data_IF_842553103589
#
_entry.id   IF_842553103589
#
_cell.length_a   1.000
_cell.length_b   1.000
_cell.length_c   1.000
_cell.angle_alpha   90.00
_cell.angle_beta   90.00
_cell.angle_gamma   90.00
#
_symmetry.space_group_name_H-M   'P 1'
#
loop_
_entity.id
_entity.type
_entity.pdbx_description
1 polymer ?
#
# COMPACT_ATOMS: atom_id res chain seq x y z
N UNK A 1 -11.94 4.89 30.70
CA UNK A 1 -10.87 5.51 30.04
C UNK A 1 -9.32 4.49 30.25
N UNK A 2 -8.80 4.57 28.62
CA UNK A 2 -7.59 3.94 28.40
C UNK A 2 -5.91 4.84 28.43
N UNK A 3 -6.68 6.23 28.33
CA UNK A 3 -5.64 7.14 27.86
C UNK A 3 -4.11 6.84 28.88
N UNK A 4 -4.51 6.51 30.05
CA UNK A 4 -3.76 6.27 31.27
C UNK A 4 -2.84 4.99 30.73
N UNK A 5 -3.05 3.78 30.16
CA UNK A 5 -2.75 2.54 30.57
C UNK A 5 -1.23 2.93 30.44
N UNK A 6 -0.50 1.94 31.07
CA UNK A 6 0.61 1.80 30.92
C UNK A 6 0.88 0.48 29.81
N UNK A 7 1.47 0.77 28.16
CA UNK A 7 1.36 -0.53 27.35
C UNK A 7 2.75 -0.63 26.73
N UNK A 8 3.37 0.21 28.13
CA UNK A 8 5.18 0.30 27.42
C UNK A 8 5.69 -1.38 27.62
N UNK A 9 5.14 -2.23 27.92
CA UNK A 9 5.49 -3.42 27.74
C UNK A 9 4.49 -4.53 26.48
N UNK A 10 3.73 -4.03 26.31
CA UNK A 10 3.41 -4.48 25.19
C UNK A 10 3.99 -4.49 24.24
N UNK A 11 4.16 -6.07 23.33
CA UNK A 11 4.72 -6.77 22.02
C UNK A 11 3.68 -6.93 21.16
N UNK A 12 2.44 -7.38 21.15
CA UNK A 12 1.32 -7.65 20.34
C UNK A 12 0.34 -6.87 21.06
N UNK A 13 -0.17 -6.01 19.58
CA UNK A 13 -1.63 -5.14 19.72
C UNK A 13 -2.56 -6.19 18.71
N UNK A 14 -2.34 -7.03 18.24
CA UNK A 14 -2.74 -7.39 16.97
C UNK A 14 -4.41 -7.53 17.42
N UNK A 15 -5.20 -7.08 16.51
CA UNK A 15 -7.10 -6.45 16.88
C UNK A 15 -7.57 -5.68 17.69
N UNK A 16 -6.64 -5.48 18.57
CA UNK A 16 -6.77 -5.10 20.00
C UNK A 16 -8.17 -3.87 19.77
N UNK A 17 -8.40 -2.67 19.10
CA UNK A 17 -9.60 -2.20 18.76
C UNK A 17 -10.34 -3.00 17.30
N UNK A 18 -10.27 -3.84 17.18
CA UNK A 18 -10.83 -4.04 15.40
C UNK A 18 -12.07 -4.76 15.53
N UNK A 19 -13.44 -4.20 14.89
CA UNK A 19 -14.54 -4.61 14.82
C UNK A 19 -14.74 -6.24 14.15
N UNK A 20 -13.66 -6.70 14.08
CA UNK A 20 -13.92 -8.39 13.79
C UNK A 20 -14.21 -8.89 15.33
N UNK A 21 -13.69 -8.03 16.36
CA UNK A 21 -13.86 -8.66 17.96
C UNK A 21 -14.87 -8.13 18.88
N UNK A 22 -15.47 -6.88 18.17
CA UNK A 22 -16.48 -6.00 18.80
C UNK A 22 -17.58 -5.63 17.95
N UNK A 23 -18.85 -6.11 18.28
CA UNK A 23 -20.19 -5.58 17.29
C UNK A 23 -19.50 -3.71 17.02
N UNK A 24 -20.12 -4.03 15.35
CA UNK A 24 -20.72 -2.43 15.10
C UNK A 24 -21.07 -1.33 16.16
N UNK A 25 -20.33 -0.39 16.88
CA UNK A 25 -21.31 0.45 17.74
C UNK A 25 -21.03 0.10 18.82
N UNK A 26 -20.69 -0.87 19.25
CA UNK A 26 -20.58 -0.74 20.83
C UNK A 26 -18.97 -0.62 21.70
N UNK A 27 -18.13 0.00 20.74
CA UNK A 27 -16.80 0.71 20.99
C UNK A 27 -16.38 1.74 20.40
N UNK A 28 -16.43 2.95 20.45
CA UNK A 28 -15.82 3.96 20.28
C UNK A 28 -14.56 4.56 20.92
N UNK A 29 -13.78 4.10 20.03
CA UNK A 29 -11.99 4.95 20.51
C UNK A 29 -12.08 6.68 20.32
N UNK A 30 -12.57 6.85 21.16
CA UNK A 30 -12.27 8.92 21.29
C UNK A 30 -11.77 8.88 22.72
N UNK A 31 -11.04 8.35 23.56
CA UNK A 31 -9.90 8.39 24.45
C UNK A 31 -8.65 8.56 23.51
N UNK A 32 -7.74 9.69 23.63
CA UNK A 32 -6.74 10.25 23.65
C UNK A 32 -5.56 9.16 23.56
N UNK A 33 -4.86 8.45 22.92
CA UNK A 33 -3.84 7.33 22.76
C UNK A 33 -2.51 8.31 22.67
N UNK A 34 -2.73 8.89 22.07
CA UNK A 34 -1.38 9.68 21.30
C UNK A 34 0.07 9.67 22.09
N UNK A 35 -0.40 9.34 23.14
CA UNK A 35 1.00 9.09 24.12
C UNK A 35 1.16 7.70 24.96
N UNK A 36 0.59 7.10 24.46
CA UNK A 36 1.02 5.06 24.42
C UNK A 36 2.16 4.72 24.01
N UNK A 37 3.19 4.66 24.69
CA UNK A 37 4.22 4.06 24.56
C UNK A 37 4.64 2.62 23.73
N UNK A 38 4.19 2.81 22.44
CA UNK A 38 4.35 1.15 21.72
C UNK A 38 5.61 0.91 21.18
N UNK A 39 6.59 1.27 21.82
CA UNK A 39 8.09 1.17 21.36
C UNK A 39 8.65 0.15 21.09
N UNK A 40 7.80 -0.92 22.15
CA UNK A 40 7.98 -2.73 22.38
C UNK A 40 7.21 -3.24 21.48
N UNK A 41 6.21 -2.37 21.01
CA UNK A 41 5.30 -3.64 19.83
C UNK A 41 5.68 -4.01 18.26
N UNK A 42 5.71 -5.44 18.60
CA UNK A 42 6.58 -6.11 17.05
C UNK A 42 4.90 -6.47 16.31
N UNK A 43 4.06 -6.46 17.01
CA UNK A 43 2.64 -7.08 15.68
C UNK A 43 1.36 -6.02 16.16
N UNK A 44 1.22 -5.01 14.92
CA UNK A 44 0.28 -4.16 14.85
C UNK A 44 -1.31 -4.76 14.09
N UNK A 45 -1.13 -5.95 13.20
CA UNK A 45 -2.11 -6.61 12.79
C UNK A 45 -3.65 -6.53 12.90
N UNK A 46 -4.23 -5.48 11.83
CA UNK A 46 -5.78 -4.92 12.10
C UNK A 46 -6.31 -4.65 13.42
N UNK A 47 -5.00 -3.67 14.12
CA UNK A 47 -5.18 -2.62 14.93
C UNK A 47 -6.49 -2.22 15.10
N UNK A 48 -6.96 -0.86 14.30
CA UNK A 48 -7.71 -0.55 13.93
C UNK A 48 -8.92 -0.76 12.73
N UNK A 49 -9.22 -1.61 12.52
CA UNK A 49 -9.43 -2.29 11.40
C UNK A 49 -11.00 -2.29 11.32
N UNK A 50 -11.52 -1.70 10.55
CA UNK A 50 -13.03 -1.28 10.26
C UNK A 50 -13.20 -0.21 11.56
N UNK A 51 -13.20 0.59 12.15
CA UNK A 51 -12.97 1.55 13.13
C UNK A 51 -13.27 3.09 12.24
N UNK A 52 -14.33 4.00 12.79
CA UNK A 52 -14.33 5.45 12.98
C UNK A 52 -12.59 6.02 13.75
N UNK A 53 -11.67 5.59 13.52
CA UNK A 53 -10.73 6.09 14.45
C UNK A 53 -9.46 7.29 13.50
N UNK A 54 -9.52 8.81 13.71
CA UNK A 54 -8.69 8.88 13.72
C UNK A 54 -7.87 10.23 14.62
N UNK A 55 -7.36 9.89 15.45
CA UNK A 55 -6.31 10.31 16.36
C UNK A 55 -4.80 10.56 15.89
N UNK A 56 -4.19 11.43 16.25
CA UNK A 56 -3.17 11.57 16.01
C UNK A 56 -1.93 10.68 16.74
N UNK A 57 -1.57 10.20 15.89
CA UNK A 57 -0.64 8.90 16.25
C UNK A 57 0.99 8.67 15.84
N UNK A 58 1.29 10.04 14.92
CA UNK A 58 1.91 10.24 13.98
C UNK A 58 3.44 10.46 14.87
N UNK A 59 3.69 10.26 15.97
CA UNK A 59 4.73 10.26 17.05
C UNK A 59 4.41 8.70 17.69
N UNK A 60 3.81 7.98 17.30
CA UNK A 60 4.62 6.39 17.84
C UNK A 60 5.85 5.82 17.26
N UNK A 61 6.42 5.67 18.43
CA UNK A 61 7.85 4.72 17.75
C UNK A 61 7.15 3.13 17.24
N UNK A 62 7.00 3.03 16.18
CA UNK A 62 7.12 1.84 15.18
C UNK A 62 8.17 1.11 15.23
N UNK A 63 9.62 1.23 15.29
CA UNK A 63 10.77 0.80 14.30
C UNK A 63 10.80 -0.58 15.09
N UNK A 64 10.37 -1.11 15.61
CA UNK A 64 9.98 -2.74 16.18
C UNK A 64 8.92 -3.53 15.44
N UNK A 65 8.07 -3.04 14.54
CA UNK A 65 6.40 -3.37 13.94
C UNK A 65 7.01 -3.88 12.86
N UNK A 66 6.96 -5.67 12.73
CA UNK A 66 7.20 -6.21 11.92
C UNK A 66 5.75 -6.47 11.01
N UNK A 67 5.00 -6.50 11.22
CA UNK A 67 3.56 -6.60 10.92
C UNK A 67 2.61 -5.51 11.35
N UNK A 68 2.10 -5.09 10.23
CA UNK A 68 1.24 -4.04 10.16
C UNK A 68 -0.28 -4.66 9.17
N UNK A 69 -0.08 -5.43 8.74
CA UNK A 69 -1.14 -5.91 7.80
C UNK A 69 -2.67 -5.62 8.20
N UNK A 70 -3.26 -5.01 7.21
CA UNK A 70 -4.77 -4.65 7.88
C UNK A 70 -4.99 -3.74 9.20
N UNK A 71 -3.45 -3.23 9.64
CA UNK A 71 -4.19 -2.17 10.95
C UNK A 71 -5.17 -0.97 10.52
N UNK A 72 -5.20 -0.72 9.57
CA UNK A 72 -6.23 0.64 8.94
C UNK A 72 -7.00 -0.08 8.11
N UNK A 73 -7.56 -0.76 7.96
CA UNK A 73 -8.02 -1.50 6.45
C UNK A 73 -10.08 -1.05 7.02
N UNK A 74 -10.42 -0.90 6.18
CA UNK A 74 -12.04 0.22 6.45
C UNK A 74 -11.97 1.19 7.29
N UNK A 75 -10.60 1.61 7.84
CA UNK A 75 -11.12 2.58 9.06
C UNK A 75 -10.84 3.90 8.07
N UNK A 76 -11.77 4.45 7.81
CA UNK A 76 -12.88 4.85 6.19
C UNK A 76 -12.49 6.75 7.04
N UNK A 77 -12.50 7.32 8.34
CA UNK A 77 -12.04 8.38 8.86
C UNK A 77 -10.97 8.47 8.99
N UNK A 78 -9.72 7.76 8.86
CA UNK A 78 -8.59 7.81 9.02
C UNK A 78 -7.60 8.69 7.83
N UNK A 79 -7.02 9.84 8.38
CA UNK A 79 -6.21 10.73 7.94
C UNK A 79 -5.15 10.91 8.18
N UNK A 80 -4.24 10.64 9.36
CA UNK A 80 -3.43 11.78 9.87
C UNK A 80 -2.09 11.17 9.46
N UNK A 81 -1.23 12.35 9.71
CA UNK A 81 0.71 12.16 8.94
C UNK A 81 0.93 11.15 10.14
N UNK A 82 1.55 10.04 9.22
CA UNK A 82 2.61 9.02 9.88
C UNK A 82 4.09 8.87 9.28
N UNK A 83 4.31 10.06 8.73
CA UNK A 83 5.50 10.23 7.90
C UNK A 83 7.09 10.04 9.24
N UNK A 84 6.90 10.27 10.32
CA UNK A 84 7.57 9.71 10.92
C UNK A 84 7.90 8.18 11.43
N UNK A 85 6.69 7.83 11.16
CA UNK A 85 7.05 6.10 11.41
C UNK A 85 8.17 5.62 10.90
N UNK A 86 8.73 5.00 11.71
CA UNK A 86 10.09 3.87 11.06
C UNK A 86 9.31 2.38 10.47
N UNK A 87 9.01 2.28 9.42
CA UNK A 87 8.47 1.07 9.21
C UNK A 87 9.69 0.37 8.38
N UNK A 88 10.95 0.71 8.96
CA UNK A 88 12.20 -0.14 7.85
C UNK A 88 12.04 -2.02 8.33
N UNK A 89 11.49 -2.07 9.23
CA UNK A 89 11.43 -3.26 10.02
C UNK A 89 9.77 -4.25 9.47
N UNK A 90 9.20 -3.54 8.79
CA UNK A 90 7.73 -3.65 8.39
C UNK A 90 8.14 -4.96 7.22
N UNK A 91 7.83 -5.89 7.15
CA UNK A 91 7.68 -6.77 6.22
C UNK A 91 6.43 -7.49 5.46
N UNK A 92 5.38 -7.60 6.29
CA UNK A 92 3.48 -7.49 6.09
C UNK A 92 2.84 -6.19 5.81
N UNK A 93 2.68 -5.44 5.32
CA UNK A 93 1.88 -4.00 5.43
C UNK A 93 0.56 -4.40 4.22
N UNK A 94 0.35 -5.77 4.39
CA UNK A 94 -0.75 -6.10 3.16
C UNK A 94 -2.01 -5.73 3.68
N UNK A 95 -2.83 -4.75 2.85
CA UNK A 95 -4.05 -3.84 3.12
C UNK A 95 -3.95 -3.11 4.30
N UNK A 96 -3.21 -2.86 4.88
CA UNK A 96 -3.05 -1.72 5.49
C UNK A 96 -3.84 -0.82 5.85
N UNK A 97 -4.14 0.10 4.14
CA UNK A 97 -4.74 1.10 4.44
C UNK A 97 -6.40 0.57 3.59
N UNK A 98 -6.47 -0.46 2.75
CA UNK A 98 -7.63 -0.76 2.36
C UNK A 98 -8.78 -0.10 2.43
N UNK A 99 -9.36 0.31 1.99
CA UNK A 99 -10.59 0.63 2.09
C UNK A 99 -10.52 1.84 3.02
N UNK A 100 -9.78 2.45 3.45
CA UNK A 100 -9.94 3.74 4.33
C UNK A 100 -9.84 4.93 3.01
N UNK A 101 -11.56 5.27 2.99
CA UNK A 101 -11.55 6.09 1.70
C UNK A 101 -11.03 7.60 2.32
N UNK A 102 -10.87 7.87 3.50
CA UNK A 102 -9.94 9.47 3.66
C UNK A 102 -9.13 9.44 3.65
N UNK A 103 -7.93 8.17 3.48
CA UNK A 103 -6.91 8.74 3.80
C UNK A 103 -5.82 9.22 2.88
N UNK A 104 -5.13 10.33 2.94
CA UNK A 104 -4.35 11.46 2.18
C UNK A 104 -3.14 11.67 3.10
N UNK A 105 -3.06 11.28 4.44
CA UNK A 105 -1.79 12.45 5.05
C UNK A 105 -0.82 10.99 4.66
N UNK A 106 0.43 11.69 5.25
CA UNK A 106 1.81 11.84 4.73
C UNK A 106 2.53 10.50 4.98
N UNK A 107 3.06 9.79 4.12
CA UNK A 107 3.62 8.60 4.50
C UNK A 107 5.06 8.90 3.67
N UNK A 108 5.87 10.15 3.28
CA UNK A 108 6.56 10.64 2.93
C UNK A 108 8.31 10.21 3.22
N UNK A 109 9.00 9.25 2.60
CA UNK A 109 10.63 9.00 3.74
C UNK A 109 10.09 7.46 3.98
N UNK A 110 9.29 7.09 3.72
CA UNK A 110 9.29 5.48 4.00
C UNK A 110 10.49 4.64 3.57
N UNK A 111 11.38 3.85 4.04
CA UNK A 111 11.95 2.89 3.55
C UNK A 111 11.70 0.93 4.10
N UNK A 112 11.60 0.10 3.48
CA UNK A 112 10.93 -0.97 3.77
C UNK A 112 11.84 -2.34 3.74
N UNK A 113 11.60 -2.81 4.80
CA UNK A 113 12.16 -4.20 4.99
C UNK A 113 12.45 -4.77 3.66
N UNK A 114 13.50 -5.74 4.15
CA UNK A 114 13.46 -7.33 2.67
C UNK A 114 12.76 -7.67 2.43
N UNK A 115 12.27 -8.19 0.99
CA UNK A 115 11.08 -8.87 1.20
C UNK A 115 10.05 -7.90 1.24
N UNK A 116 9.59 -7.01 1.60
CA UNK A 116 8.08 -6.35 1.97
C UNK A 116 7.28 -6.57 0.88
N UNK A 117 6.15 -6.83 1.75
CA UNK A 117 5.19 -7.11 0.98
C UNK A 117 3.72 -5.99 0.88
N UNK A 118 3.67 -5.17 0.15
CA UNK A 118 2.66 -3.76 0.18
C UNK A 118 1.40 -4.24 -0.89
N UNK A 119 1.09 -5.90 -1.52
CA UNK A 119 -0.15 -5.69 -1.70
C UNK A 119 -1.79 -5.00 -1.40
N UNK A 120 -2.16 -4.91 -2.02
CA UNK A 120 -3.47 -4.09 -1.72
C UNK A 120 -3.34 -2.75 -0.59
N UNK A 121 -1.99 -2.18 -0.37
CA UNK A 121 -1.86 -1.39 0.81
C UNK A 121 -3.04 -0.17 0.58
N UNK A 122 -3.16 0.18 -0.69
CA UNK A 122 -4.10 1.39 -0.76
C UNK A 122 -5.39 0.59 -1.66
N UNK A 123 -5.82 -0.37 -1.77
CA UNK A 123 -6.84 -0.29 -2.41
C UNK A 123 -8.05 0.25 -1.98
N UNK A 124 -8.97 0.84 -3.12
CA UNK A 124 -10.30 1.32 -2.92
C UNK A 124 -9.75 2.83 -1.98
N UNK A 125 -8.41 3.21 -1.89
CA UNK A 125 -8.16 4.14 -1.06
C UNK A 125 -8.52 5.53 -1.78
N UNK A 126 -10.41 5.97 -2.33
CA UNK A 126 -9.89 6.94 -2.87
C UNK A 126 -9.55 8.34 -2.96
N UNK A 127 -9.30 8.37 -1.98
CA UNK A 127 -8.55 9.94 -1.60
C UNK A 127 -7.20 9.71 -1.79
N UNK A 128 -6.71 8.96 -1.81
CA UNK A 128 -5.43 8.80 -1.61
C UNK A 128 -4.05 9.66 -3.32
N UNK A 129 -3.41 10.82 -2.91
CA UNK A 129 -2.70 11.02 -3.65
C UNK A 129 -1.25 11.68 -2.92
N UNK A 130 -1.25 11.48 -1.90
CA UNK A 130 -0.05 11.75 -1.13
C UNK A 130 1.30 11.83 -1.77
N UNK A 131 2.21 12.58 -1.51
CA UNK A 131 4.03 12.58 -1.97
C UNK A 131 4.56 10.93 -1.51
N UNK A 132 4.71 10.09 -2.68
CA UNK A 132 5.43 9.22 -1.94
C UNK A 132 6.55 8.75 -2.75
N UNK A 133 7.52 10.33 -3.74
CA UNK A 133 7.99 9.93 -4.49
C UNK A 133 9.88 9.83 -3.71
N UNK A 134 9.81 10.13 -2.73
CA UNK A 134 10.33 9.63 -1.45
C UNK A 134 10.83 8.54 -0.78
N UNK A 135 9.76 7.55 -1.20
CA UNK A 135 10.09 6.09 -1.07
C UNK A 135 10.52 5.04 -1.12
N UNK A 136 11.85 4.60 -0.31
CA UNK A 136 12.66 3.86 -0.67
C UNK A 136 12.05 2.37 -0.73
N UNK A 137 12.09 1.96 -2.03
CA UNK A 137 11.34 0.55 -2.62
C UNK A 137 12.38 -0.70 -3.11
N UNK A 138 13.32 -0.23 -2.46
CA UNK A 138 14.61 -1.43 -3.26
C UNK A 138 14.46 -2.46 -2.84
N UNK A 139 13.91 -2.59 -1.55
CA UNK A 139 13.18 -3.77 -1.20
C UNK A 139 12.13 -4.82 -1.08
N UNK A 140 11.28 -4.14 -1.55
CA UNK A 140 10.02 -4.60 -1.92
C UNK A 140 9.84 -5.38 -3.35
N UNK A 141 9.13 -6.68 -3.03
CA UNK A 141 8.82 -7.98 -4.17
C UNK A 141 7.66 -8.19 -3.91
N UNK A 142 6.53 -7.26 -3.66
CA UNK A 142 5.24 -7.74 -4.15
C UNK A 142 4.33 -6.21 -4.23
N UNK A 143 4.04 -5.72 -4.95
CA UNK A 143 3.10 -4.25 -4.94
C UNK A 143 1.64 -5.03 -6.29
N UNK A 144 1.06 -5.95 -5.77
CA UNK A 144 0.20 -6.64 -5.88
C UNK A 144 -1.17 -5.79 -5.37
N UNK A 145 -1.94 -5.36 -6.94
CA UNK A 145 -2.89 -4.73 -6.01
C UNK A 145 -2.60 -3.28 -5.28
N UNK A 146 -1.18 -2.34 -5.51
CA UNK A 146 -1.16 -1.76 -4.05
C UNK A 146 -2.23 -0.44 -4.18
N UNK A 147 -2.26 -0.15 -5.66
CA UNK A 147 -3.40 1.32 -5.98
C UNK A 147 -4.42 0.59 -6.49
N UNK A 148 -5.12 -0.16 -6.39
CA UNK A 148 -6.25 -0.97 -7.21
C UNK A 148 -7.46 0.12 -6.91
N UNK A 149 -8.24 0.59 -7.19
CA UNK A 149 -9.22 1.74 -7.12
C UNK A 149 -9.15 2.99 -6.17
N UNK A 150 -7.88 3.21 -5.99
CA UNK A 150 -7.31 4.31 -6.05
C UNK A 150 -7.33 5.31 -6.68
N UNK A 151 -8.74 5.82 -7.05
CA UNK A 151 -9.17 6.92 -7.96
C UNK A 151 -8.70 7.96 -8.25
N UNK A 152 -8.15 8.68 -7.07
CA UNK A 152 -7.54 9.82 -7.00
C UNK A 152 -6.42 9.87 -7.32
N UNK A 153 -5.38 8.74 -7.18
CA UNK A 153 -4.03 8.67 -7.15
C UNK A 153 -3.14 8.53 -8.72
N UNK A 154 -1.94 10.28 -8.58
CA UNK A 154 -1.62 9.84 -9.85
C UNK A 154 -0.22 10.83 -9.15
N UNK A 155 0.35 10.50 -8.20
CA UNK A 155 1.58 10.91 -7.23
C UNK A 155 2.57 10.50 -7.94
N UNK A 156 3.65 11.21 -8.61
CA UNK A 156 5.01 10.48 -9.10
C UNK A 156 5.90 9.63 -8.48
N UNK A 157 5.99 8.50 -9.24
CA UNK A 157 6.45 7.74 -8.66
C UNK A 157 7.23 7.32 -9.88
N UNK A 158 8.07 7.84 -10.67
CA UNK A 158 8.88 7.52 -11.65
C UNK A 158 10.37 7.13 -11.19
N UNK A 159 10.70 7.26 -9.83
CA UNK A 159 11.92 7.44 -9.18
C UNK A 159 11.84 6.13 -8.51
N UNK A 160 11.29 5.05 -8.94
CA UNK A 160 10.80 4.03 -7.68
C UNK A 160 11.94 3.06 -8.01
N UNK A 161 12.71 2.21 -7.19
CA UNK A 161 13.25 0.88 -7.50
C UNK A 161 12.52 -0.16 -7.45
N UNK A 162 12.57 -0.73 -8.59
CA UNK A 162 11.39 -1.97 -8.70
C UNK A 162 12.26 -2.89 -9.18
N UNK A 163 13.33 -2.81 -8.94
CA UNK A 163 13.96 -4.15 -9.48
C UNK A 163 13.96 -5.87 -8.76
N UNK A 164 13.65 -5.29 -7.44
CA UNK A 164 13.25 -6.78 -6.75
C UNK A 164 11.63 -7.26 -6.93
N UNK A 165 10.84 -6.42 -7.52
CA UNK A 165 9.54 -6.42 -7.63
C UNK A 165 9.74 -7.67 -8.45
N UNK A 166 8.69 -8.75 -7.73
CA UNK A 166 8.20 -9.96 -8.80
C UNK A 166 6.54 -9.99 -8.86
N UNK A 167 5.73 -9.42 -8.42
CA UNK A 167 4.80 -9.80 -8.68
C UNK A 167 3.92 -8.13 -9.23
N UNK A 168 3.36 -7.29 -9.72
CA UNK A 168 2.65 -6.37 -10.41
C UNK A 168 1.02 -6.35 -10.50
N UNK A 169 0.11 -8.02 -10.62
CA UNK A 169 -0.84 -8.01 -11.02
C UNK A 169 -1.95 -6.64 -10.06
N UNK A 170 -2.99 -6.43 -11.02
CA UNK A 170 -3.90 -5.02 -10.76
C UNK A 170 -2.92 -4.00 -10.06
N UNK A 171 -2.03 -3.47 -10.11
CA UNK A 171 -0.89 -2.59 -8.84
C UNK A 171 -2.06 -1.72 -9.69
N UNK A 172 -2.47 -0.93 -10.76
CA UNK A 172 -3.06 0.56 -10.93
C UNK A 172 -4.61 0.29 -11.33
N UNK A 173 -5.11 -1.09 -11.24
CA UNK A 173 -6.33 -1.53 -11.43
C UNK A 173 -7.58 -0.92 -11.17
N UNK A 174 -8.62 0.23 -11.76
CA UNK A 174 -9.48 1.14 -11.40
C UNK A 174 -8.51 2.89 -10.98
N UNK A 175 -7.95 2.93 -10.79
CA UNK A 175 -6.92 3.68 -10.65
C UNK A 175 -6.71 5.08 -11.58
N UNK A 176 -8.11 5.22 -12.40
CA UNK A 176 -8.69 6.09 -12.79
C UNK A 176 -8.04 7.53 -13.40
N UNK A 177 -7.22 8.17 -12.24
CA UNK A 177 -6.36 9.26 -12.24
C UNK A 177 -4.65 8.76 -12.72
N UNK A 178 -4.67 7.76 -12.38
CA UNK A 178 -2.98 7.18 -13.00
C UNK A 178 -2.57 7.44 -14.33
N UNK A 179 -1.83 8.36 -14.27
CA UNK A 179 -1.03 8.47 -15.47
C UNK A 179 0.37 9.26 -15.84
N UNK A 180 1.22 8.88 -15.01
CA UNK A 180 2.60 9.04 -14.50
C UNK A 180 3.69 8.24 -15.56
N UNK A 181 5.05 8.56 -15.54
CA UNK A 181 5.90 8.01 -16.56
C UNK A 181 6.47 6.79 -15.00
N UNK A 182 6.03 5.51 -15.91
CA UNK A 182 6.76 4.54 -15.16
C UNK A 182 7.86 3.70 -16.43
N UNK A 183 7.90 4.81 -17.56
CA UNK A 183 8.72 3.92 -18.74
C UNK A 183 10.42 3.41 -17.84
N UNK A 184 11.10 4.10 -16.85
CA UNK A 184 12.39 3.89 -16.52
C UNK A 184 12.02 2.58 -15.22
N UNK A 185 10.82 1.79 -15.22
CA UNK A 185 10.89 0.80 -13.86
C UNK A 185 11.57 -0.56 -14.71
N UNK A 186 12.51 -1.39 -13.99
CA UNK A 186 12.86 -2.46 -13.95
C UNK A 186 11.95 -3.49 -13.91
N UNK A 187 11.13 -4.02 -14.93
CA UNK A 187 10.56 -5.10 -14.90
C UNK A 187 11.13 -6.43 -14.95
N UNK A 188 12.28 -6.58 -15.24
CA UNK A 188 13.41 -8.18 -15.61
C UNK A 188 12.56 -9.49 -14.99
N UNK A 189 12.68 -8.71 -12.98
CA UNK A 189 11.85 -10.12 -12.16
C UNK A 189 10.61 -10.08 -11.88
N UNK A 190 9.81 -9.46 -12.67
CA UNK A 190 8.51 -9.55 -12.87
C UNK A 190 7.93 -10.73 -13.35
N UNK A 191 7.30 -11.53 -13.01
CA UNK A 191 6.11 -12.92 -13.68
C UNK A 191 4.76 -12.62 -13.82
N UNK A 192 4.03 -12.33 -12.93
CA UNK A 192 2.35 -11.38 -13.37
C UNK A 192 2.43 -10.26 -13.35
N UNK A 193 1.52 -9.41 -14.58
CA UNK A 193 1.06 -8.26 -14.78
C UNK A 193 -0.23 -8.42 -14.91
N UNK A 194 -0.87 -9.31 -14.73
CA UNK A 194 -2.29 -9.70 -15.04
C UNK A 194 -3.43 -8.15 -14.41
N UNK A 195 -4.17 -8.01 -15.29
CA UNK A 195 -5.22 -6.38 -14.85
C UNK A 195 -4.41 -5.35 -14.45
N UNK A 196 -2.73 -5.33 -14.52
CA UNK A 196 -2.06 -4.39 -13.85
C UNK A 196 -2.47 -2.47 -14.63
N UNK A 197 -2.89 -2.62 -15.63
CA UNK A 197 -3.61 -1.36 -16.25
C UNK A 197 -5.20 -1.56 -16.71
N UNK A 198 -5.89 -2.52 -15.90
CA UNK A 198 -7.49 -2.62 -15.98
C UNK A 198 -7.82 -1.55 -15.56
N UNK A 199 -9.31 -1.29 -16.51
CA UNK A 199 -10.42 -0.25 -15.94
C UNK A 199 -9.92 1.51 -15.98
N UNK A 200 -8.74 2.22 -16.51
CA UNK A 200 -8.04 2.90 -16.59
C UNK A 200 -7.85 3.16 -17.90
N UNK A 201 -7.17 4.93 -17.76
CA UNK A 201 -6.99 5.38 -19.15
C UNK A 201 -5.79 5.64 -19.44
N UNK A 202 -4.52 4.80 -19.08
CA UNK A 202 -3.46 4.57 -18.92
C UNK A 202 -2.82 4.56 -20.56
N UNK A 203 -1.89 5.24 -21.00
CA UNK A 203 -1.32 5.54 -22.28
C UNK A 203 -0.03 6.03 -22.09
N UNK A 204 1.08 5.60 -20.92
CA UNK A 204 2.46 6.12 -21.28
C UNK A 204 3.02 5.03 -21.61
N UNK A 205 4.29 5.50 -22.78
CA UNK A 205 5.51 4.91 -23.62
C UNK A 205 5.80 3.38 -22.18
N UNK A 206 5.83 2.12 -22.51
CA UNK A 206 6.43 1.42 -21.94
C UNK A 206 7.13 -0.25 -22.72
N UNK A 207 7.33 0.78 -23.79
CA UNK A 207 8.20 -0.11 -25.17
C UNK A 207 8.98 -1.04 -24.36
N UNK A 208 10.45 -0.53 -23.50
CA UNK A 208 11.35 -0.75 -22.52
C UNK A 208 11.52 -1.39 -21.91
N UNK A 209 10.09 -2.30 -21.58
CA UNK A 209 9.68 -2.89 -20.43
C UNK A 209 10.18 -4.15 -20.69
N UNK A 210 10.99 -4.81 -20.16
CA UNK A 210 11.57 -6.25 -20.18
C UNK A 210 10.31 -7.18 -19.66
N UNK A 211 9.99 -8.28 -20.65
CA UNK A 211 8.84 -8.86 -20.36
C UNK A 211 8.92 -10.23 -20.57
N UNK A 212 10.50 -10.56 -20.71
CA UNK A 212 10.76 -12.08 -21.13
C UNK A 212 10.82 -12.87 -19.90
N UNK A 213 10.45 -12.49 -18.25
CA UNK A 213 10.19 -13.72 -17.29
C UNK A 213 9.01 -13.57 -17.25
N UNK A 214 8.15 -12.78 -17.89
CA UNK A 214 6.54 -12.33 -17.17
C UNK A 214 5.76 -13.81 -17.97
N UNK A 215 4.68 -14.55 -17.25
CA UNK A 215 4.15 -15.97 -17.80
C UNK A 215 2.71 -15.35 -17.56
N UNK A 216 2.33 -14.25 -17.11
CA UNK A 216 0.63 -14.27 -16.66
C UNK A 216 0.76 -12.66 -17.16
N UNK A 217 -0.28 -12.42 -18.36
CA UNK A 217 -0.43 -10.58 -18.62
C UNK A 217 -2.05 -10.77 -18.79
N UNK A 218 -2.56 -11.85 -18.30
CA UNK A 218 -4.10 -11.72 -18.53
C UNK A 218 -5.21 -10.82 -18.40
N UNK A 219 -5.64 -10.17 -18.92
CA UNK A 219 -6.39 -8.38 -18.71
C UNK A 219 -6.01 -7.64 -18.45
N UNK A 220 -4.27 -7.41 -18.78
CA UNK A 220 -3.49 -6.57 -18.84
C UNK A 220 -4.34 -5.13 -18.48
N UNK A 221 -4.95 -5.05 -19.72
CA UNK A 221 -5.47 -3.57 -20.37
C UNK A 221 -6.99 -3.78 -20.23
N UNK A 222 -7.14 -4.43 -19.67
CA UNK A 222 -9.11 -4.61 -19.71
C UNK A 222 -9.48 -3.33 -19.61
N UNK A 223 -10.63 -3.10 -20.30
CA UNK A 223 -11.54 -1.87 -20.07
C UNK A 223 -10.43 -0.61 -20.45
N UNK A 224 -8.89 -0.59 -20.52
CA UNK A 224 -8.07 0.63 -20.92
C UNK A 224 -8.50 0.48 -22.52
N UNK A 225 -9.32 1.79 -22.82
CA UNK A 225 -9.39 2.25 -24.02
C UNK A 225 -8.79 3.93 -24.79
N UNK A 226 -7.82 3.85 -23.85
CA UNK A 226 -6.84 4.57 -24.18
C UNK A 226 -5.28 4.02 -24.71
N UNK A 227 -4.58 3.03 -24.12
CA UNK A 227 -3.65 2.36 -24.45
C UNK A 227 -3.25 2.27 -25.94
N UNK A 228 -2.19 2.89 -26.87
CA UNK A 228 -2.33 2.62 -28.03
C UNK A 228 -0.29 2.64 -28.24
N UNK A 229 0.43 2.44 -27.66
CA UNK A 229 1.98 2.36 -27.45
C UNK A 229 1.97 0.99 -27.89
N UNK A 230 3.76 1.18 -28.82
CA UNK A 230 4.30 0.38 -29.70
C UNK A 230 4.94 -0.73 -28.54
N UNK A 231 4.07 -2.13 -28.19
CA UNK A 231 4.55 -2.72 -27.60
C UNK A 231 5.13 -4.26 -28.18
N UNK A 232 5.21 -4.19 -29.57
CA UNK A 232 5.99 -4.98 -30.56
C UNK A 232 7.20 -5.53 -30.18
N UNK A 233 8.21 -5.05 -28.95
CA UNK A 233 9.26 -5.30 -28.78
C UNK A 233 8.72 -6.51 -27.61
N UNK A 234 7.70 -6.73 -27.05
CA UNK A 234 7.66 -7.35 -25.90
C UNK A 234 7.87 -9.11 -25.87
N UNK A 235 8.84 -9.23 -25.20
CA UNK A 235 8.91 -11.19 -25.24
C UNK A 235 7.86 -11.12 -24.75
N UNK A 236 7.01 -12.34 -25.29
CA UNK A 236 5.95 -12.93 -24.84
C UNK A 236 5.98 -14.55 -24.34
N UNK A 237 6.54 -15.12 -25.48
CA UNK A 237 7.33 -16.50 -25.39
C UNK A 237 6.76 -17.37 -23.79
N UNK A 238 7.03 -16.54 -23.15
CA UNK A 238 7.02 -17.76 -21.57
C UNK A 238 4.87 -17.36 -20.86
N UNK A 239 4.30 -16.36 -21.73
CA UNK A 239 3.14 -15.99 -21.54
C UNK A 239 2.25 -16.89 -21.72
N UNK A 240 1.37 -17.72 -20.68
CA UNK A 240 0.77 -18.81 -21.08
C UNK A 240 -0.59 -18.07 -20.60
#
# INVERSE_FOLDING_TARGET
>A
DISNWDVSKVTNMEAMFSSIIFSKGDFKLDQDISKWDVSNVTNMKSMFRDRTFNQDIGNWDVSKVTDMAYMFSDATSFNQDINKWDVSKATDMTYMFSGATSFNGSTSGWSFAEGANLSYMFNGVTSFNADISGWNTSNVTNMSGLFSGATSFNADISGWNTSNVTIMSGLFRGATSFNQDISGWNTSNVFTMSFMFGDITFNVDISGWDTSNVSNMSLMFSGNTSFNQDISGWDVGNVT
#
